data_IF_787581788203
#
_entry.id   IF_787581788203
#
_cell.length_a   1.000
_cell.length_b   1.000
_cell.length_c   1.000
_cell.angle_alpha   90.00
_cell.angle_beta   90.00
_cell.angle_gamma   90.00
#
_symmetry.space_group_name_H-M   'P 1'
#
loop_
_entity.id
_entity.type
_entity.pdbx_description
1 polymer ?
#
# COMPACT_ATOMS: atom_id res chain seq x y z
N UNK A 1 20.89 9.91 5.04
CA UNK A 1 20.54 9.65 3.57
C UNK A 1 19.64 10.72 2.99
N UNK A 2 19.64 11.53 1.92
CA UNK A 2 18.76 12.35 1.41
C UNK A 2 17.61 11.23 0.48
N UNK A 3 16.14 11.31 0.89
CA UNK A 3 15.54 10.99 -0.34
C UNK A 3 15.70 12.08 -1.29
N UNK A 4 16.33 11.07 -2.85
CA UNK A 4 16.23 11.50 -4.22
C UNK A 4 15.14 11.74 -5.06
N UNK A 5 14.18 11.15 -4.32
CA UNK A 5 12.79 10.99 -5.41
C UNK A 5 11.46 10.59 -4.39
N UNK A 6 10.78 11.36 -4.27
CA UNK A 6 9.36 10.59 -3.95
C UNK A 6 8.11 10.47 -5.21
N UNK A 7 7.35 9.27 -4.97
CA UNK A 7 6.50 9.14 -5.59
C UNK A 7 5.32 9.02 -5.24
N UNK A 8 4.14 9.76 -5.13
CA UNK A 8 2.91 9.55 -4.92
C UNK A 8 1.92 8.99 -5.60
N UNK A 9 0.95 8.05 -5.57
CA UNK A 9 -0.12 7.36 -5.86
C UNK A 9 -1.43 8.11 -5.21
N UNK A 10 -2.45 8.63 -6.43
CA UNK A 10 -3.53 9.21 -4.92
C UNK A 10 -4.62 9.05 -6.60
N UNK A 11 -5.44 8.12 -6.48
CA UNK A 11 -7.07 7.77 -7.36
C UNK A 11 -7.93 9.10 -7.42
N UNK A 12 -7.65 9.66 -6.45
CA UNK A 12 -9.19 10.56 -5.97
C UNK A 12 -8.57 12.06 -6.49
N UNK A 13 -9.07 12.61 -7.27
CA UNK A 13 -9.06 14.01 -7.79
C UNK A 13 -8.48 15.46 -6.47
N UNK A 14 -9.22 15.16 -5.53
CA UNK A 14 -9.12 15.76 -4.31
C UNK A 14 -8.25 15.88 -3.32
N UNK A 15 -7.70 14.65 -3.55
CA UNK A 15 -6.54 14.40 -2.40
C UNK A 15 -5.36 14.78 -3.40
N UNK A 16 -5.54 14.58 -4.70
CA UNK A 16 -3.90 14.97 -5.43
C UNK A 16 -3.91 16.28 -5.42
N UNK A 17 -5.25 17.19 -5.07
CA UNK A 17 -5.23 18.55 -5.11
C UNK A 17 -4.52 19.10 -3.78
N UNK A 18 -4.77 18.39 -2.94
CA UNK A 18 -4.83 18.43 -1.05
C UNK A 18 -2.34 17.89 -1.57
N UNK A 19 -2.20 17.13 -2.11
CA UNK A 19 -0.71 16.67 -2.05
C UNK A 19 -0.33 17.63 -2.63
N UNK A 20 -0.23 18.36 -4.21
CA UNK A 20 -0.04 19.07 -4.83
C UNK A 20 0.06 20.87 -4.09
N UNK A 21 -1.04 20.81 -2.97
CA UNK A 21 -0.75 21.98 -2.36
C UNK A 21 0.50 22.08 -1.40
N UNK A 22 0.86 20.57 -0.80
CA UNK A 22 1.85 20.66 0.46
C UNK A 22 3.08 20.52 -0.68
N UNK A 23 3.41 20.10 -1.59
CA UNK A 23 4.50 19.42 -2.31
C UNK A 23 4.79 19.82 -3.81
N UNK A 24 3.95 20.38 -4.10
CA UNK A 24 3.89 20.45 -6.00
C UNK A 24 4.99 21.77 -6.34
N UNK A 25 5.76 22.08 -5.36
CA UNK A 25 7.40 22.92 -5.83
C UNK A 25 8.06 22.27 -5.64
N UNK A 26 7.60 21.28 -5.23
CA UNK A 26 9.56 20.25 -4.92
C UNK A 26 9.64 19.36 -6.04
N UNK A 27 10.21 19.53 -7.08
CA UNK A 27 11.12 19.01 -7.86
C UNK A 27 11.34 17.85 -7.80
N UNK A 28 12.20 16.97 -6.45
CA UNK A 28 11.65 15.50 -6.23
C UNK A 28 10.38 15.07 -6.06
N UNK A 29 9.32 15.27 -6.16
CA UNK A 29 8.45 14.62 -5.72
C UNK A 29 7.41 14.74 -7.20
N UNK A 30 6.85 13.58 -7.52
CA UNK A 30 6.21 13.24 -8.47
C UNK A 30 4.44 12.76 -8.10
N UNK A 31 3.73 13.67 -7.91
CA UNK A 31 2.22 13.18 -8.04
C UNK A 31 1.83 13.07 -9.09
N UNK A 32 1.17 11.18 -8.70
CA UNK A 32 0.04 10.78 -9.98
C UNK A 32 -1.45 10.78 -9.71
N UNK A 33 -2.40 11.08 -10.02
CA UNK A 33 -3.70 10.67 -10.28
C UNK A 33 -3.99 9.62 -11.18
N UNK A 34 -3.41 8.31 -10.01
CA UNK A 34 -3.34 6.89 -9.83
C UNK A 34 -3.75 5.95 -8.71
N UNK A 35 -4.15 5.08 -9.12
CA UNK A 35 -3.98 3.63 -7.95
C UNK A 35 -3.02 2.95 -8.82
N UNK A 36 -2.57 2.31 -7.62
CA UNK A 36 -1.47 1.05 -7.81
C UNK A 36 -2.62 -0.06 -7.50
N UNK A 37 -1.61 -1.36 -8.64
CA UNK A 37 -2.51 -2.40 -8.58
C UNK A 37 -1.91 -3.57 -9.25
N UNK A 38 -1.73 -4.59 -9.85
CA UNK A 38 -1.15 -5.85 -10.07
C UNK A 38 -1.40 -5.92 -11.63
N UNK A 39 -2.39 -5.32 -12.07
CA UNK A 39 -2.97 -4.57 -13.33
C UNK A 39 -3.19 -3.46 -13.72
N UNK A 40 -2.92 -3.23 -14.90
CA UNK A 40 -3.35 -1.95 -16.11
C UNK A 40 -4.84 -2.08 -16.32
N UNK A 41 -5.86 -0.99 -15.23
CA UNK A 41 -7.56 -1.29 -15.93
C UNK A 41 -7.97 -0.04 -15.18
N UNK A 42 -9.03 0.35 -16.44
CA UNK A 42 -9.90 1.48 -15.24
C UNK A 42 -10.75 0.32 -14.24
N UNK A 43 -11.07 1.43 -13.71
CA UNK A 43 -12.20 0.41 -12.23
C UNK A 43 -12.77 1.39 -11.67
N UNK A 44 -14.20 0.79 -11.32
CA UNK A 44 -14.56 2.18 -10.47
C UNK A 44 -14.07 1.44 -9.03
N UNK A 45 -14.66 3.03 -8.73
CA UNK A 45 -14.21 2.69 -7.07
C UNK A 45 -14.79 4.02 -6.03
N UNK A 46 -14.79 3.57 -5.07
CA UNK A 46 -16.61 4.08 -3.55
C UNK A 46 -15.20 5.05 -2.83
N UNK A 47 -15.26 6.75 -3.73
CA UNK A 47 -15.27 7.27 -3.12
C UNK A 47 -15.81 8.33 -2.13
N UNK A 48 -15.77 7.60 -0.32
CA UNK A 48 -16.50 8.52 0.98
C UNK A 48 -16.45 10.05 0.49
N UNK A 49 -18.27 9.77 0.78
CA UNK A 49 -17.74 11.76 1.00
C UNK A 49 -18.03 12.35 2.47
N UNK A 50 -17.39 12.90 2.59
CA UNK A 50 -16.82 13.31 3.94
C UNK A 50 -16.48 14.34 4.45
N UNK A 51 -16.81 15.71 5.28
CA UNK A 51 -16.15 16.60 5.23
C UNK A 51 -14.86 16.60 6.26
N UNK A 52 -14.41 14.98 6.91
CA UNK A 52 -13.74 14.68 7.79
C UNK A 52 -12.54 14.36 7.28
N UNK A 53 -11.09 14.34 6.95
CA UNK A 53 -10.45 13.37 6.08
C UNK A 53 -9.78 12.08 6.44
N UNK A 54 -10.31 11.91 8.03
CA UNK A 54 -10.25 9.98 8.51
C UNK A 54 -11.51 9.39 7.65
N UNK A 55 -11.97 9.75 7.42
CA UNK A 55 -13.28 9.16 7.15
C UNK A 55 -13.26 8.94 5.27
N UNK A 56 -12.81 10.35 4.71
CA UNK A 56 -12.47 10.30 3.54
C UNK A 56 -11.51 8.91 3.18
N UNK A 57 -10.54 8.85 3.95
CA UNK A 57 -9.43 7.57 4.09
C UNK A 57 -10.26 6.03 3.15
N UNK A 58 -11.41 6.08 4.23
CA UNK A 58 -12.40 5.02 3.89
C UNK A 58 -12.53 4.27 2.45
N UNK A 59 -12.13 4.80 1.23
CA UNK A 59 -12.24 4.77 0.30
C UNK A 59 -11.40 3.67 -0.42
N UNK A 60 -12.36 3.29 -1.37
CA UNK A 60 -11.82 2.06 -1.80
C UNK A 60 -12.42 1.17 -2.91
N UNK A 61 -11.61 0.28 -3.54
CA UNK A 61 -11.50 -0.60 -5.05
C UNK A 61 -12.88 -1.36 -4.65
N UNK A 62 -13.21 -1.58 -3.43
CA UNK A 62 -14.42 -2.67 -2.99
C UNK A 62 -15.57 -1.79 -2.20
N UNK A 63 -16.44 -2.36 -2.33
CA UNK A 63 -17.74 -1.57 -1.74
C UNK A 63 -17.85 -2.64 -0.76
N UNK A 64 -17.69 -1.78 0.99
CA UNK A 64 -17.13 -2.52 2.03
C UNK A 64 -18.40 -2.07 2.91
N UNK A 65 -18.79 -2.51 3.89
CA UNK A 65 -20.01 -2.41 4.48
C UNK A 65 -20.02 -1.54 5.52
N UNK A 66 -18.71 -0.75 5.97
CA UNK A 66 -18.80 0.25 6.32
C UNK A 66 -19.34 1.63 5.58
N UNK A 67 -19.53 1.64 4.11
CA UNK A 67 -20.07 2.43 3.66
C UNK A 67 -21.98 2.32 3.43
N UNK A 68 -22.17 1.61 4.35
CA UNK A 68 -23.62 1.51 4.65
C UNK A 68 -24.35 2.90 5.67
N UNK A 69 -23.13 3.62 6.82
CA UNK A 69 -23.24 4.76 7.36
C UNK A 69 -22.53 5.88 7.00
N UNK A 70 -22.22 5.51 5.54
CA UNK A 70 -21.58 6.89 4.36
C UNK A 70 -21.81 7.13 3.34
N UNK A 71 -22.10 8.63 3.15
CA UNK A 71 -22.77 8.99 1.52
C UNK A 71 -21.25 8.71 0.77
N UNK A 72 -21.37 7.90 -0.18
CA UNK A 72 -20.40 7.66 -1.28
C UNK A 72 -20.77 8.20 -2.63
N UNK A 73 -19.96 8.09 -3.53
CA UNK A 73 -19.82 8.70 -4.87
C UNK A 73 -18.92 7.40 -5.42
N UNK A 74 -19.55 6.76 -6.95
CA UNK A 74 -18.80 5.84 -7.79
C UNK A 74 -18.30 6.64 -9.05
N UNK A 75 -16.89 6.60 -8.59
CA UNK A 75 -15.79 7.08 -9.61
C UNK A 75 -15.08 5.89 -10.57
N UNK A 76 -14.85 6.50 -11.56
CA UNK A 76 -13.91 5.82 -12.43
C UNK A 76 -12.36 6.38 -12.08
N UNK A 77 -10.91 5.28 -12.20
CA UNK A 77 -10.24 5.26 -11.31
C UNK A 77 -9.37 4.68 -12.42
N UNK A 78 -8.29 4.91 -12.87
CA UNK A 78 -6.83 4.66 -13.84
C UNK A 78 -6.06 4.02 -12.87
N UNK A 79 -5.95 2.23 -12.94
CA UNK A 79 -4.65 1.68 -12.15
C UNK A 79 -3.87 1.25 -13.08
N UNK A 80 -2.81 1.10 -12.03
CA UNK A 80 -1.35 0.81 -13.27
C UNK A 80 -1.00 0.09 -12.19
N UNK A 81 0.23 -1.02 -12.97
CA UNK A 81 1.44 -1.64 -12.41
C UNK A 81 2.82 -0.48 -11.69
N UNK A 82 3.20 -0.48 -10.71
CA UNK A 82 4.32 0.68 -10.37
C UNK A 82 5.40 0.16 -11.23
N UNK A 83 5.66 -1.27 -11.21
CA UNK A 83 6.84 -2.14 -12.24
C UNK A 83 7.04 -1.64 -13.56
N UNK A 84 5.70 -1.10 -14.44
CA UNK A 84 5.63 -0.54 -15.70
C UNK A 84 5.92 0.95 -15.95
N UNK A 85 5.59 1.41 -14.52
CA UNK A 85 5.14 3.07 -14.43
C UNK A 85 6.08 4.39 -13.80
N UNK A 86 6.99 3.33 -13.34
CA UNK A 86 8.32 4.41 -12.94
C UNK A 86 9.48 3.44 -13.12
N UNK A 87 10.28 4.08 -13.57
CA UNK A 87 12.04 3.42 -14.17
C UNK A 87 12.73 4.06 -12.50
N UNK A 88 12.99 2.81 -12.05
CA UNK A 88 14.14 3.36 -10.51
C UNK A 88 15.55 2.98 -10.86
N UNK A 89 16.72 3.53 -11.33
CA UNK A 89 18.17 3.29 -11.46
C UNK A 89 17.97 1.76 -10.16
N UNK A 90 19.44 1.08 -11.02
CA UNK A 90 19.05 -0.24 -10.31
C UNK A 90 19.68 0.01 -9.18
N UNK A 91 21.16 0.92 -8.81
CA UNK A 91 21.83 0.85 -7.71
C UNK A 91 20.88 2.10 -6.44
N UNK A 92 19.58 2.32 -7.03
CA UNK A 92 18.77 2.91 -6.09
C UNK A 92 18.02 2.13 -4.72
N UNK A 93 17.93 2.62 -4.02
CA UNK A 93 16.77 1.27 -2.89
C UNK A 93 15.33 2.69 -2.78
N UNK A 94 14.89 1.29 -2.76
CA UNK A 94 13.28 1.85 -2.58
C UNK A 94 12.69 1.79 -1.20
N UNK A 95 11.88 2.62 -0.67
CA UNK A 95 11.29 2.31 0.78
C UNK A 95 9.49 3.13 0.03
N UNK A 96 8.68 1.83 0.65
CA UNK A 96 7.37 2.53 0.21
C UNK A 96 6.90 2.30 1.47
N UNK A 97 4.98 3.54 1.43
CA UNK A 97 4.17 2.75 2.55
C UNK A 97 3.09 2.83 1.63
N UNK A 98 2.14 1.42 1.80
CA UNK A 98 1.09 0.97 0.70
C UNK A 98 0.08 0.87 2.31
N UNK A 99 -0.94 1.84 1.51
CA UNK A 99 -2.18 1.99 2.58
C UNK A 99 -3.20 2.32 1.57
N UNK A 100 -3.93 0.82 0.65
CA UNK A 100 -5.02 0.88 -0.47
C UNK A 100 -6.01 0.60 -0.22
N UNK A 101 -6.25 0.32 1.35
CA UNK A 101 -7.72 -0.14 1.90
C UNK A 101 -8.23 -1.62 1.21
N UNK A 102 -7.52 -2.19 1.53
CA UNK A 102 -7.77 -3.93 1.56
C UNK A 102 -7.24 -4.38 0.05
N UNK A 103 -6.03 -3.47 -0.67
CA UNK A 103 -5.42 -4.30 -2.09
C UNK A 103 -3.81 -4.13 -1.83
N UNK A 104 -3.54 -4.78 -0.56
CA UNK A 104 -1.80 -4.10 -0.44
C UNK A 104 -1.27 -5.31 -1.16
N UNK A 105 -1.79 -6.66 -0.88
CA UNK A 105 -1.48 -7.90 -1.92
C UNK A 105 -0.99 -7.51 -3.44
N UNK A 106 -2.07 -6.76 -4.08
CA UNK A 106 -2.35 -7.05 -5.41
C UNK A 106 -1.07 -5.58 -5.54
N UNK A 107 -0.91 -4.19 -4.71
CA UNK A 107 -0.34 -3.46 -5.01
C UNK A 107 1.42 -4.40 -4.75
N UNK A 108 1.70 -5.13 -3.86
CA UNK A 108 3.20 -6.04 -3.92
C UNK A 108 3.44 -6.81 -5.21
N UNK A 109 2.05 -7.39 -5.62
CA UNK A 109 2.33 -8.16 -6.87
C UNK A 109 2.70 -7.08 -8.04
N UNK A 110 2.50 -5.99 -8.38
CA UNK A 110 2.68 -5.00 -8.82
C UNK A 110 3.92 -4.36 -8.77
N UNK A 111 4.65 -4.32 -7.77
CA UNK A 111 6.38 -3.94 -6.90
C UNK A 111 6.93 -5.91 -7.18
N UNK A 112 6.62 -6.81 -8.11
CA UNK A 112 7.44 -7.67 -7.83
C UNK A 112 8.81 -8.07 -8.73
N UNK A 113 8.91 -6.21 -9.88
CA UNK A 113 10.57 -6.65 -10.26
C UNK A 113 11.09 -6.40 -8.94
N UNK A 114 10.31 -5.21 -8.30
CA UNK A 114 11.95 -4.58 -7.51
C UNK A 114 12.01 -5.59 -6.56
N UNK A 115 11.31 -6.09 -5.88
CA UNK A 115 11.68 -7.17 -5.11
C UNK A 115 12.65 -8.53 -5.95
N UNK A 116 12.20 -8.65 -7.20
CA UNK A 116 13.04 -9.29 -7.50
C UNK A 116 14.54 -9.08 -7.86
N UNK A 117 14.95 -7.68 -8.45
CA UNK A 117 15.95 -7.18 -8.38
C UNK A 117 16.50 -6.57 -7.10
N UNK A 118 15.99 -6.94 -6.09
CA UNK A 118 16.33 -6.15 -4.20
C UNK A 118 16.47 -4.95 -4.05
N UNK A 119 15.57 -3.79 -5.21
CA UNK A 119 16.04 -2.62 -5.32
C UNK A 119 15.05 -2.15 -3.61
N UNK A 120 13.97 -3.20 -2.89
CA UNK A 120 12.96 -2.75 -1.96
C UNK A 120 14.17 -2.93 -1.08
N UNK A 121 14.34 -1.49 -0.18
CA UNK A 121 14.59 -1.97 0.75
C UNK A 121 14.04 -2.28 2.15
N UNK A 122 12.68 -1.41 2.16
CA UNK A 122 11.61 -2.24 3.17
C UNK A 122 10.04 -1.05 3.00
N UNK A 123 8.94 -1.93 2.69
CA UNK A 123 7.45 -1.75 3.06
C UNK A 123 6.78 -1.64 4.21
N UNK A 124 6.12 -0.42 4.56
CA UNK A 124 5.22 -0.60 5.05
C UNK A 124 3.77 -0.89 4.57
N UNK A 125 2.69 -1.61 5.37
CA UNK A 125 1.80 -1.85 4.26
C UNK A 125 0.47 -2.36 5.59
N UNK A 126 -0.67 -1.45 5.07
CA UNK A 126 -1.57 -1.86 6.74
C UNK A 126 -2.42 -3.12 6.30
N UNK A 127 -2.76 -3.74 7.41
CA UNK A 127 -3.46 -4.78 7.34
C UNK A 127 -4.36 -5.38 8.31
N UNK A 128 -5.39 -5.75 7.97
CA UNK A 128 -6.68 -5.61 8.62
C UNK A 128 -7.99 -5.49 8.00
N UNK A 129 -8.78 -5.45 8.63
CA UNK A 129 -10.50 -5.70 8.27
C UNK A 129 -10.57 -5.67 6.70
N UNK A 130 -10.14 -4.81 5.91
CA UNK A 130 -10.41 -4.61 4.60
C UNK A 130 -9.93 -5.23 3.87
N UNK A 131 -8.61 -5.64 4.46
CA UNK A 131 -8.08 -7.12 3.85
C UNK A 131 -9.13 -8.71 3.63
N UNK A 132 -9.38 -9.14 4.89
CA UNK A 132 -10.08 -9.74 5.52
C UNK A 132 -11.80 -10.04 5.13
N UNK A 133 -12.26 -8.60 4.84
CA UNK A 133 -13.35 -8.57 4.16
C UNK A 133 -13.48 -9.09 2.37
N UNK A 134 -12.18 -9.25 1.80
CA UNK A 134 -11.92 -9.53 0.85
C UNK A 134 -11.53 -11.18 1.02
N UNK A 135 -11.45 -11.65 1.78
CA UNK A 135 -11.09 -13.11 1.95
C UNK A 135 -9.75 -13.10 1.67
N UNK A 136 -8.61 -12.45 1.79
CA UNK A 136 -7.24 -11.88 1.76
C UNK A 136 -6.96 -12.13 3.37
N UNK A 137 -5.52 -12.62 3.52
CA UNK A 137 -5.23 -12.82 4.74
C UNK A 137 -3.72 -12.20 4.82
N UNK A 138 -3.12 -12.58 6.21
CA UNK A 138 -1.60 -12.33 6.45
C UNK A 138 -0.77 -13.40 5.51
N UNK A 139 -1.07 -14.69 5.30
CA UNK A 139 -0.78 -15.95 5.03
C UNK A 139 -0.76 -15.61 3.23
N UNK A 140 -1.89 -15.28 2.91
CA UNK A 140 -1.84 -14.26 0.92
C UNK A 140 0.13 -13.86 1.37
N UNK A 141 -0.04 -12.76 1.58
CA UNK A 141 1.01 -11.79 1.84
C UNK A 141 2.63 -12.73 1.78
N UNK A 142 2.74 -12.99 2.80
CA UNK A 142 4.03 -14.29 3.50
C UNK A 142 3.90 -15.40 2.43
N UNK A 143 2.83 -15.78 1.71
CA UNK A 143 3.23 -16.75 1.07
C UNK A 143 3.70 -15.94 -0.55
N UNK A 144 3.10 -14.70 -0.71
CA UNK A 144 3.87 -14.02 -1.91
C UNK A 144 5.31 -13.63 -2.28
N UNK A 145 5.73 -13.24 -0.40
CA UNK A 145 7.08 -12.85 -0.15
C UNK A 145 8.10 -13.91 0.10
N UNK A 146 7.50 -14.95 0.28
CA UNK A 146 8.46 -15.76 0.39
C UNK A 146 9.27 -16.65 -0.41
N UNK A 147 8.40 -16.03 -1.54
CA UNK A 147 9.07 -16.08 -3.38
C UNK A 147 10.44 -15.04 -3.19
N UNK A 148 10.80 -14.30 -2.63
CA UNK A 148 11.98 -13.67 -2.65
C UNK A 148 13.02 -14.01 -1.16
N UNK A 149 14.12 -14.73 -1.44
CA UNK A 149 14.55 -15.28 -0.38
C UNK A 149 14.88 -13.92 1.02
N UNK A 150 15.44 -12.97 0.79
CA UNK A 150 15.86 -11.99 0.74
C UNK A 150 15.03 -11.03 2.03
N UNK A 151 13.76 -11.23 1.85
CA UNK A 151 12.84 -10.66 2.24
C UNK A 151 11.94 -11.58 3.46
N UNK A 152 11.26 -10.93 4.63
CA UNK A 152 10.37 -10.83 5.85
C UNK A 152 9.48 -10.22 5.55
N UNK A 153 8.45 -10.70 6.31
CA UNK A 153 7.28 -9.95 7.18
C UNK A 153 7.58 -9.76 8.16
N UNK A 154 7.33 -8.69 8.74
CA UNK A 154 8.05 -8.28 10.10
C UNK A 154 6.28 -7.61 10.79
N UNK A 155 6.32 -7.64 12.55
CA UNK A 155 5.97 -6.58 12.83
C UNK A 155 7.00 -5.39 13.83
N UNK A 156 6.71 -4.39 14.40
CA UNK A 156 7.67 -3.38 14.62
C UNK A 156 7.49 -3.09 15.99
N UNK A 157 8.57 -3.84 17.25
CA UNK A 157 8.10 -3.34 18.17
C UNK A 157 8.82 -1.79 19.14
N UNK A 158 7.80 -0.96 19.17
CA UNK A 158 8.16 0.46 19.43
C UNK A 158 9.07 -0.19 21.02
N UNK A 159 8.60 -1.12 22.03
CA UNK A 159 9.53 -1.24 23.35
C UNK A 159 10.95 -1.11 23.08
N UNK A 160 11.07 -2.23 22.45
CA UNK A 160 12.62 -2.50 21.83
C UNK A 160 13.26 -2.02 20.45
N UNK A 161 12.31 -1.24 19.67
CA UNK A 161 13.14 -0.67 18.53
C UNK A 161 13.36 -1.64 17.71
N UNK A 162 12.79 -3.03 17.32
CA UNK A 162 13.39 -3.90 16.87
C UNK A 162 11.80 -4.54 15.91
N UNK A 163 12.19 -5.48 14.71
CA UNK A 163 11.45 -6.19 13.89
C UNK A 163 11.80 -7.48 14.05
N UNK A 164 10.28 -7.62 14.43
CA UNK A 164 10.15 -9.21 14.51
C UNK A 164 9.27 -9.66 13.60
N UNK A 165 9.96 -10.97 13.05
CA UNK A 165 9.62 -11.59 12.21
C UNK A 165 8.42 -11.75 12.28
N UNK A 166 7.71 -12.08 11.16
CA UNK A 166 6.19 -13.02 11.60
C UNK A 166 6.26 -14.42 10.72
N UNK A 167 5.84 -15.74 11.41
CA UNK A 167 6.58 -17.18 10.65
C UNK A 167 5.04 -17.42 11.13
N UNK A 168 5.20 -18.83 10.78
CA UNK A 168 4.22 -20.02 11.63
C UNK A 168 4.27 -20.17 12.69
N UNK A 169 4.94 -19.84 13.79
CA UNK A 169 4.79 -20.30 15.07
C UNK A 169 4.19 -18.63 15.83
N UNK A 170 3.95 -18.20 14.93
CA UNK A 170 3.26 -16.53 15.50
C UNK A 170 2.52 -15.73 14.75
N UNK A 171 2.41 -16.56 13.70
CA UNK A 171 1.55 -15.72 12.47
C UNK A 171 -0.25 -15.31 13.46
N UNK A 172 -0.63 -16.82 13.90
CA UNK A 172 -1.61 -16.45 14.94
C UNK A 172 -2.30 -15.45 15.45
N UNK A 173 -1.34 -14.79 15.98
CA UNK A 173 -1.09 -13.42 16.82
C UNK A 173 -1.86 -12.30 16.16
N UNK A 174 -1.70 -12.37 14.96
CA UNK A 174 -2.21 -11.43 13.20
C UNK A 174 -3.37 -11.60 12.54
N UNK A 175 -3.51 -12.83 12.22
CA UNK A 175 -4.35 -13.73 11.68
C UNK A 175 -6.04 -13.02 11.59
N UNK A 176 -5.90 -12.19 13.20
CA UNK A 176 -7.81 -11.73 13.42
C UNK A 176 -7.64 -10.27 13.69
N UNK A 177 -5.94 -9.59 13.82
CA UNK A 177 -6.05 -8.20 13.87
C UNK A 177 -7.02 -7.19 13.15
N UNK A 178 -7.90 -6.63 13.51
CA UNK A 178 -8.64 -5.86 13.03
C UNK A 178 -7.67 -4.24 12.06
N UNK A 179 -6.67 -4.32 12.75
CA UNK A 179 -6.52 -3.22 12.05
C UNK A 179 -4.38 -3.41 12.52
N UNK A 180 -3.67 -3.37 11.67
CA UNK A 180 -2.18 -3.27 11.97
C UNK A 180 -1.10 -2.77 10.97
N UNK A 181 0.22 -1.66 11.42
CA UNK A 181 0.88 -1.51 10.33
C UNK A 181 2.09 -2.82 10.24
N UNK A 182 2.45 -3.53 9.48
CA UNK A 182 3.08 -4.88 9.56
C UNK A 182 3.84 -3.78 8.06
N UNK A 183 5.36 -4.69 8.03
CA UNK A 183 6.51 -4.15 7.33
C UNK A 183 6.63 -5.55 6.63
N UNK A 184 7.96 -5.60 5.26
CA UNK A 184 8.37 -6.49 4.50
C UNK A 184 9.81 -5.65 4.80
N UNK A 185 10.73 -6.27 4.76
CA UNK A 185 12.12 -6.30 5.47
C UNK A 185 12.96 -6.91 4.33
N UNK A 186 14.05 -6.30 3.82
CA UNK A 186 15.08 -7.40 3.36
C UNK A 186 16.52 -7.28 4.51
N UNK A 187 16.71 -8.76 4.57
CA UNK A 187 17.68 -9.01 5.42
C UNK A 187 18.90 -9.53 4.58
#
# INVERSE_FOLDING_TARGET
DKISKLYCFEPVKSNVDHCLGFFGDDEKVEIHQKGCFNEKKISKFFKVISTNIEVEGLSSLNRRGVFDNFQYEEIEVDLIVINDFINVPIEKQIFAKIDVEGFELEVLIGMSKFFISSQINSVQFEYGDCMLERGKNLEDIILFINQFKNYKVCDFNETTNEFLIIDKENIENYINKSWSNLYIIRF
#
